data_IF_275367837436
#
_entry.id   IF_275367837436
#
_cell.length_a   1.000
_cell.length_b   1.000
_cell.length_c   1.000
_cell.angle_alpha   90.00
_cell.angle_beta   90.00
_cell.angle_gamma   90.00
#
_symmetry.space_group_name_H-M   'P 1'
#
loop_
_entity.id
_entity.type
_entity.pdbx_description
1 polymer ?
#
# COMPACT_ATOMS: atom_id res chain seq x y z
N UNK A 1 45.81 27.94 -62.63
CA UNK A 1 44.59 27.69 -61.87
C UNK A 1 44.09 27.33 -60.13
N UNK A 2 44.25 27.93 -59.23
CA UNK A 2 44.60 27.82 -58.46
C UNK A 2 42.78 28.64 -57.43
N UNK A 3 42.05 27.51 -56.80
CA UNK A 3 41.01 27.66 -56.00
C UNK A 3 41.49 27.48 -54.45
N UNK A 4 40.42 28.39 -54.12
CA UNK A 4 40.56 28.83 -52.55
C UNK A 4 40.01 28.14 -51.67
N UNK A 5 40.08 27.85 -50.68
CA UNK A 5 39.86 26.69 -49.48
C UNK A 5 38.79 27.56 -48.96
N UNK A 6 37.87 27.05 -48.27
CA UNK A 6 36.22 27.53 -47.36
C UNK A 6 36.72 27.17 -46.02
N UNK A 7 36.47 27.93 -45.16
CA UNK A 7 36.69 28.08 -43.37
C UNK A 7 35.40 27.16 -42.96
N UNK A 8 35.53 27.06 -41.36
CA UNK A 8 34.43 26.16 -40.95
C UNK A 8 33.29 27.01 -40.08
N UNK A 9 32.10 26.24 -40.25
CA UNK A 9 30.79 26.49 -39.74
C UNK A 9 31.04 27.11 -38.36
N UNK A 10 31.09 28.44 -37.86
CA UNK A 10 30.18 28.84 -36.57
C UNK A 10 28.93 28.82 -36.79
N UNK A 11 28.09 27.99 -35.25
CA UNK A 11 26.62 28.17 -35.31
C UNK A 11 26.44 29.18 -34.48
N UNK A 12 25.68 30.05 -34.88
CA UNK A 12 25.37 31.43 -33.93
C UNK A 12 23.70 30.47 -33.23
N UNK A 13 24.02 30.90 -32.35
CA UNK A 13 23.15 30.69 -31.01
C UNK A 13 21.88 32.27 -31.16
N UNK A 14 21.36 31.62 -32.00
CA UNK A 14 19.91 32.81 -32.02
C UNK A 14 19.25 32.87 -30.20
N UNK A 15 20.01 34.36 -29.25
CA UNK A 15 19.08 34.73 -28.28
C UNK A 15 18.22 35.35 -28.50
N UNK A 16 17.11 35.00 -28.04
CA UNK A 16 15.72 35.68 -28.43
C UNK A 16 15.77 36.66 -27.49
N UNK A 17 15.12 37.88 -27.41
CA UNK A 17 15.14 38.74 -26.25
C UNK A 17 13.51 38.77 -26.12
N UNK A 18 12.77 38.63 -24.84
CA UNK A 18 11.98 38.43 -24.62
C UNK A 18 11.66 40.04 -23.83
N UNK A 19 10.69 41.06 -24.74
CA UNK A 19 10.05 41.97 -23.80
C UNK A 19 9.37 42.16 -22.45
N UNK A 20 9.39 43.13 -21.58
CA UNK A 20 8.49 43.17 -20.79
C UNK A 20 7.11 43.57 -20.66
N UNK A 21 6.10 43.12 -20.76
CA UNK A 21 4.97 43.52 -20.83
C UNK A 21 4.10 44.92 -19.92
N UNK A 22 3.67 45.59 -19.97
CA UNK A 22 3.34 47.03 -19.01
C UNK A 22 2.21 46.72 -17.93
N UNK A 23 2.72 47.59 -17.05
CA UNK A 23 2.01 47.60 -15.41
C UNK A 23 0.92 47.97 -16.19
N UNK A 24 -0.70 46.57 -15.63
CA UNK A 24 -1.52 47.15 -14.92
C UNK A 24 -1.96 47.45 -14.05
N UNK A 25 -2.10 48.25 -13.17
CA UNK A 25 -3.02 48.56 -11.89
C UNK A 25 -4.62 48.02 -11.94
N UNK A 26 -4.39 46.66 -11.10
CA UNK A 26 -6.38 46.39 -10.96
C UNK A 26 -6.34 47.27 -9.50
N UNK A 27 -6.78 47.09 -9.22
CA UNK A 27 -7.59 47.84 -7.76
C UNK A 27 -8.30 46.65 -7.33
N UNK A 28 -7.79 45.85 -6.46
CA UNK A 28 -8.70 44.85 -5.70
C UNK A 28 -9.68 45.63 -4.86
N UNK A 29 -10.72 45.16 -4.74
CA UNK A 29 -11.85 45.66 -3.60
C UNK A 29 -11.69 44.43 -2.42
N UNK A 30 -11.25 45.39 -1.67
CA UNK A 30 -10.99 44.27 -0.40
C UNK A 30 -12.84 44.29 0.23
N UNK A 31 -13.91 44.58 -0.20
CA UNK A 31 -14.66 44.58 0.57
C UNK A 31 -16.11 43.25 0.24
N UNK A 32 -15.51 42.22 -0.62
CA UNK A 32 -16.12 41.10 -0.95
C UNK A 32 -15.68 40.08 0.06
N UNK A 33 -14.37 39.72 0.99
CA UNK A 33 -13.66 38.95 1.46
C UNK A 33 -14.29 39.37 3.19
N UNK A 34 -14.74 40.38 3.63
CA UNK A 34 -15.09 40.60 4.74
C UNK A 34 -16.34 40.09 5.24
N UNK A 35 -17.68 39.91 3.62
CA UNK A 35 -18.87 39.72 3.96
C UNK A 35 -18.92 38.19 3.99
N UNK A 36 -18.14 37.55 3.64
CA UNK A 36 -17.50 35.85 3.22
C UNK A 36 -17.17 35.34 5.09
N UNK A 37 -16.54 36.09 5.34
CA UNK A 37 -15.81 35.82 6.77
C UNK A 37 -17.05 35.86 8.02
N UNK A 38 -17.94 37.03 7.66
CA UNK A 38 -18.89 37.35 8.95
C UNK A 38 -20.39 36.28 8.45
N UNK A 39 -20.29 35.96 7.23
CA UNK A 39 -21.26 34.71 6.52
C UNK A 39 -21.16 33.42 7.79
N UNK A 40 -19.38 33.12 7.06
CA UNK A 40 -19.04 31.88 8.10
C UNK A 40 -19.02 31.66 9.33
N UNK A 41 -18.78 33.03 10.17
CA UNK A 41 -19.06 33.04 11.91
C UNK A 41 -20.63 32.79 12.01
N UNK A 42 -21.44 33.53 11.67
CA UNK A 42 -22.71 33.01 12.01
C UNK A 42 -23.29 31.50 11.72
N UNK A 43 -22.77 31.10 10.57
CA UNK A 43 -23.18 29.68 10.49
C UNK A 43 -22.44 28.57 11.27
N UNK A 44 -20.95 28.76 12.03
CA UNK A 44 -20.52 28.38 13.40
C UNK A 44 -21.44 28.26 14.33
N UNK A 45 -21.79 29.67 14.30
CA UNK A 45 -22.59 30.51 15.61
C UNK A 45 -24.22 29.50 15.84
N UNK A 46 -24.99 29.69 14.67
CA UNK A 46 -26.04 28.86 14.63
C UNK A 46 -25.68 27.05 15.26
N UNK A 47 -24.80 26.50 14.80
CA UNK A 47 -24.80 25.25 15.07
C UNK A 47 -24.31 24.98 16.65
N UNK A 48 -23.79 25.25 17.29
CA UNK A 48 -23.56 25.84 18.75
C UNK A 48 -24.95 25.64 19.18
N UNK A 49 -26.02 26.67 18.91
CA UNK A 49 -27.17 26.58 20.03
C UNK A 49 -28.11 25.35 19.64
N UNK A 50 -28.25 24.68 18.83
CA UNK A 50 -28.88 23.60 18.60
C UNK A 50 -28.30 22.47 18.75
N UNK A 51 -27.68 22.13 19.07
CA UNK A 51 -26.64 21.16 20.03
C UNK A 51 -27.05 21.70 21.83
N UNK A 52 -27.67 22.64 22.14
CA UNK A 52 -28.00 22.60 23.61
C UNK A 52 -29.38 22.25 23.90
N UNK A 53 -30.45 21.94 22.99
CA UNK A 53 -32.05 22.35 23.28
C UNK A 53 -32.29 20.68 23.28
N UNK A 54 -31.92 19.56 23.01
CA UNK A 54 -32.05 18.24 22.64
C UNK A 54 -31.60 17.35 24.14
N UNK A 55 -31.33 18.20 25.28
CA UNK A 55 -31.18 17.21 26.26
C UNK A 55 -32.69 17.21 26.76
N UNK A 56 -33.66 16.00 26.58
CA UNK A 56 -34.25 15.77 27.28
C UNK A 56 -33.88 14.58 28.56
N UNK A 57 -33.89 15.47 29.52
CA UNK A 57 -33.84 14.59 30.91
C UNK A 57 -35.16 13.25 31.02
N UNK A 58 -34.43 12.15 30.09
CA UNK A 58 -35.41 10.85 31.01
C UNK A 58 -35.34 11.22 32.08
N UNK A 59 -35.76 11.36 32.93
CA UNK A 59 -35.95 10.37 34.40
C UNK A 59 -36.06 9.03 34.43
N UNK A 60 -35.22 8.21 34.73
CA UNK A 60 -35.70 6.73 34.72
C UNK A 60 -36.36 6.54 36.07
N UNK A 61 -37.61 7.12 35.71
CA UNK A 61 -39.07 6.34 36.70
C UNK A 61 -39.89 5.94 35.88
N UNK A 62 -40.57 4.52 35.87
CA UNK A 62 -41.58 3.72 35.67
C UNK A 62 -40.73 3.17 33.73
N UNK A 63 -39.76 2.11 33.90
CA UNK A 63 -40.16 1.06 33.55
C UNK A 63 -41.25 0.13 33.53
N UNK A 64 -42.27 0.25 32.76
CA UNK A 64 -43.71 -0.59 32.21
C UNK A 64 -43.50 -2.12 32.16
N UNK A 65 -43.67 -3.32 33.35
CA UNK A 65 -43.26 -4.58 33.27
C UNK A 65 -43.30 -5.64 32.37
N UNK A 66 -44.24 -4.94 30.89
CA UNK A 66 -43.97 -5.88 30.12
C UNK A 66 -43.55 -5.99 28.97
N UNK A 67 -42.35 -5.10 29.07
CA UNK A 67 -40.85 -5.83 28.65
C UNK A 67 -39.56 -6.77 29.04
N UNK A 68 -40.37 -7.27 30.13
CA UNK A 68 -39.67 -8.80 31.08
C UNK A 68 -40.01 -9.86 30.06
N UNK A 69 -41.12 -9.57 29.55
CA UNK A 69 -41.32 -11.18 28.59
C UNK A 69 -41.10 -11.49 27.47
N UNK A 70 -40.35 -10.81 26.83
CA UNK A 70 -39.60 -11.32 25.53
C UNK A 70 -38.60 -11.38 26.14
N UNK A 71 -38.49 -13.04 25.23
CA UNK A 71 -36.84 -13.52 25.86
C UNK A 71 -36.18 -13.38 24.63
N UNK A 72 -35.73 -12.00 24.44
CA UNK A 72 -33.93 -12.14 23.79
C UNK A 72 -33.04 -11.50 24.43
N UNK A 73 -33.17 -11.56 25.87
CA UNK A 73 -31.56 -11.10 26.54
C UNK A 73 -30.12 -11.76 26.27
N UNK A 74 -29.85 -11.68 25.26
CA UNK A 74 -28.60 -12.12 25.25
C UNK A 74 -27.95 -11.67 26.93
N UNK A 75 -27.39 -12.69 27.61
CA UNK A 75 -26.16 -12.95 28.44
C UNK A 75 -25.83 -11.58 28.69
N UNK A 76 -25.62 -10.85 29.92
CA UNK A 76 -24.89 -9.69 29.99
C UNK A 76 -23.28 -10.03 30.06
N UNK A 77 -23.32 -11.31 30.48
CA UNK A 77 -21.50 -11.38 30.84
C UNK A 77 -21.52 -13.18 30.60
N UNK A 78 -20.42 -12.97 29.49
CA UNK A 78 -20.21 -14.81 28.78
C UNK A 78 -19.05 -15.01 29.48
N UNK A 79 -19.13 -16.06 30.15
CA UNK A 79 -18.29 -16.96 30.90
C UNK A 79 -16.77 -17.05 30.45
N UNK A 80 -16.85 -17.03 29.60
CA UNK A 80 -15.18 -16.63 28.98
C UNK A 80 -14.44 -15.55 28.96
N UNK A 81 -15.06 -14.25 29.24
CA UNK A 81 -15.37 -13.06 29.67
C UNK A 81 -14.96 -12.71 31.46
N UNK A 82 -13.87 -13.43 31.43
CA UNK A 82 -12.92 -13.63 33.23
C UNK A 82 -13.61 -11.55 34.19
N UNK A 83 -13.25 -10.59 32.81
CA UNK A 83 -13.08 -9.30 33.07
C UNK A 83 -14.60 -8.61 31.90
N UNK A 84 -15.40 -8.31 33.06
CA UNK A 84 -16.33 -7.29 32.05
C UNK A 84 -15.97 -6.01 32.14
N UNK A 85 -15.66 -5.59 30.91
CA UNK A 85 -14.81 -4.51 31.04
C UNK A 85 -15.33 -2.90 31.07
N UNK A 86 -16.24 -2.47 31.91
CA UNK A 86 -17.29 -1.54 32.36
C UNK A 86 -16.23 -1.18 33.76
N UNK A 87 -15.71 -2.05 34.09
CA UNK A 87 -15.70 -1.67 35.75
C UNK A 87 -13.96 -1.14 36.03
N UNK A 88 -13.42 -1.67 35.57
CA UNK A 88 -11.47 -1.65 35.34
C UNK A 88 -11.15 -0.63 34.76
N UNK A 89 -11.24 0.51 33.84
CA UNK A 89 -9.96 1.40 33.42
C UNK A 89 -10.05 2.76 33.62
N UNK A 90 -9.39 2.99 34.97
CA UNK A 90 -8.83 4.40 35.35
C UNK A 90 -8.47 4.68 33.63
N UNK A 91 -9.77 5.94 33.46
CA UNK A 91 -9.32 6.86 32.31
C UNK A 91 -8.28 7.83 32.92
N UNK A 92 -7.22 7.08 31.56
CA UNK A 92 -5.71 7.55 31.89
C UNK A 92 -5.24 7.29 30.92
N UNK A 93 -4.73 8.43 30.35
CA UNK A 93 -4.71 8.82 28.80
C UNK A 93 -5.13 7.97 27.52
N UNK A 94 -6.20 8.43 27.14
CA UNK A 94 -5.93 8.62 25.22
C UNK A 94 -4.93 8.99 24.71
N UNK A 95 -3.83 8.14 25.33
CA UNK A 95 -2.61 7.82 24.33
C UNK A 95 -3.28 7.33 22.80
N UNK A 96 -3.23 7.94 22.00
CA UNK A 96 -4.09 7.31 20.79
C UNK A 96 -3.55 6.00 20.18
N UNK A 97 -4.67 5.44 19.88
CA UNK A 97 -3.83 3.96 19.39
C UNK A 97 -3.15 4.16 18.22
N UNK A 98 -1.79 3.91 18.56
CA UNK A 98 -0.49 4.09 17.80
C UNK A 98 -0.43 2.83 17.46
N UNK A 99 -0.41 2.55 16.32
CA UNK A 99 0.17 1.50 15.20
C UNK A 99 1.44 0.97 15.26
N UNK A 100 1.62 0.13 16.42
CA UNK A 100 3.34 -0.16 16.25
C UNK A 100 3.92 -0.88 14.89
N UNK A 101 4.85 -0.44 14.36
CA UNK A 101 5.18 -0.89 12.99
C UNK A 101 6.05 -2.45 13.31
N UNK A 102 5.95 -2.83 12.51
CA UNK A 102 6.01 -4.91 12.18
C UNK A 102 7.45 -4.80 13.19
N UNK A 103 8.62 -3.88 12.69
CA UNK A 103 10.21 -3.67 13.31
C UNK A 103 10.15 -3.83 14.73
N UNK A 104 9.31 -2.66 15.50
CA UNK A 104 9.03 -2.63 16.46
C UNK A 104 8.20 -3.51 17.22
N UNK A 105 7.50 -3.94 16.84
CA UNK A 105 6.97 -5.46 17.45
C UNK A 105 8.12 -6.59 17.25
N UNK A 106 8.53 -6.70 16.52
CA UNK A 106 9.59 -7.86 16.25
C UNK A 106 10.64 -7.80 17.44
N UNK A 107 10.77 -6.23 17.85
CA UNK A 107 12.28 -6.11 18.73
C UNK A 107 11.58 -5.61 19.94
N UNK A 108 10.12 -5.40 20.20
CA UNK A 108 9.68 -5.72 21.21
C UNK A 108 9.28 -7.38 22.11
N UNK A 109 9.27 -7.93 21.22
CA UNK A 109 8.74 -9.35 21.71
C UNK A 109 9.84 -10.32 22.35
N UNK A 110 10.94 -9.68 22.52
CA UNK A 110 12.23 -10.64 23.11
C UNK A 110 12.12 -12.26 23.08
N UNK A 111 12.31 -12.71 21.82
CA UNK A 111 11.99 -14.00 21.17
C UNK A 111 13.23 -14.93 22.23
N UNK A 112 14.01 -14.26 22.56
CA UNK A 112 14.87 -15.22 23.57
C UNK A 112 14.35 -15.50 24.79
N UNK A 113 13.02 -15.51 24.96
CA UNK A 113 12.26 -15.85 26.68
C UNK A 113 11.06 -16.97 26.19
N UNK A 114 10.79 -16.93 24.59
CA UNK A 114 9.75 -17.66 24.60
C UNK A 114 10.28 -19.24 24.49
N UNK A 115 9.66 -20.40 24.69
CA UNK A 115 9.85 -21.83 24.19
C UNK A 115 10.86 -22.05 23.21
N UNK A 116 11.24 -23.17 22.47
CA UNK A 116 11.67 -23.33 20.92
C UNK A 116 10.55 -23.65 20.06
N UNK A 117 9.73 -24.39 20.90
CA UNK A 117 8.28 -25.27 20.64
C UNK A 117 7.37 -24.13 20.10
N UNK A 118 7.30 -22.60 20.46
CA UNK A 118 6.18 -21.73 20.46
C UNK A 118 6.49 -21.32 18.88
N UNK A 119 5.71 -20.95 18.02
CA UNK A 119 5.47 -20.28 16.68
C UNK A 119 6.14 -18.69 16.66
N UNK A 120 6.76 -18.02 16.69
CA UNK A 120 7.11 -16.81 16.69
C UNK A 120 7.06 -16.12 15.08
N UNK A 121 7.14 -14.78 15.32
CA UNK A 121 6.84 -14.03 13.90
C UNK A 121 8.30 -14.75 13.13
N UNK A 122 9.17 -14.58 13.46
CA UNK A 122 10.43 -14.94 12.81
C UNK A 122 10.57 -16.69 12.19
N UNK A 123 9.88 -17.24 12.72
CA UNK A 123 10.02 -18.84 12.71
C UNK A 123 8.74 -19.42 11.86
N UNK A 124 7.39 -18.83 11.90
CA UNK A 124 6.55 -19.17 11.02
C UNK A 124 6.49 -19.52 9.33
N UNK A 125 7.98 -19.38 9.05
CA UNK A 125 8.06 -19.83 7.40
C UNK A 125 7.58 -21.11 7.42
N UNK A 126 6.91 -21.73 6.05
CA UNK A 126 6.68 -22.74 5.69
C UNK A 126 7.43 -23.42 5.54
N UNK A 127 7.64 -25.03 5.63
CA UNK A 127 8.48 -25.95 5.08
C UNK A 127 8.70 -25.82 3.63
N UNK A 128 9.89 -26.20 3.09
CA UNK A 128 9.93 -26.54 1.34
C UNK A 128 8.62 -27.46 0.92
N UNK A 129 8.24 -27.37 -0.07
CA UNK A 129 7.22 -27.73 -0.75
C UNK A 129 7.60 -29.89 -1.09
N UNK A 130 6.67 -30.85 -0.87
CA UNK A 130 7.25 -31.79 -0.74
C UNK A 130 6.94 -32.33 -2.32
N UNK A 131 5.89 -31.73 -2.85
CA UNK A 131 5.42 -32.29 -4.12
C UNK A 131 6.36 -31.62 -5.06
N UNK A 132 6.67 -32.59 -6.29
CA UNK A 132 7.41 -32.21 -7.40
C UNK A 132 7.29 -31.11 -8.16
N UNK A 133 8.04 -30.21 -8.69
CA UNK A 133 7.73 -29.22 -9.50
C UNK A 133 7.17 -29.23 -10.97
N UNK A 134 6.02 -29.40 -11.67
CA UNK A 134 5.73 -29.21 -13.19
C UNK A 134 6.66 -28.86 -13.50
N UNK A 135 7.27 -29.27 -14.81
CA UNK A 135 7.89 -28.72 -16.20
C UNK A 135 6.93 -28.68 -16.87
N UNK A 136 7.69 -26.66 -17.12
CA UNK A 136 6.84 -26.04 -18.01
C UNK A 136 7.74 -25.63 -19.08
N UNK A 137 7.42 -25.24 -20.41
CA UNK A 137 7.80 -24.86 -21.10
C UNK A 137 8.03 -23.25 -21.34
N UNK A 138 9.76 -23.13 -20.86
CA UNK A 138 10.28 -21.48 -21.30
C UNK A 138 9.38 -20.59 -21.85
N UNK A 139 9.18 -20.84 -23.28
CA UNK A 139 8.53 -20.05 -24.38
C UNK A 139 7.08 -20.40 -24.06
N UNK A 140 6.40 -21.27 -24.31
CA UNK A 140 4.92 -21.48 -24.77
C UNK A 140 3.86 -22.10 -23.27
N UNK A 141 4.62 -21.89 -22.09
CA UNK A 141 4.16 -22.50 -21.08
C UNK A 141 2.70 -23.74 -21.01
N UNK A 142 3.81 -24.45 -21.98
CA UNK A 142 2.60 -25.69 -22.13
C UNK A 142 3.66 -27.09 -20.82
N UNK A 143 2.95 -27.92 -20.85
CA UNK A 143 3.66 -29.45 -20.22
C UNK A 143 4.84 -29.76 -21.04
N UNK A 144 6.03 -29.45 -20.58
CA UNK A 144 7.30 -29.61 -21.12
C UNK A 144 8.36 -31.12 -20.68
N UNK A 145 8.28 -32.52 -21.65
CA UNK A 145 8.69 -33.35 -20.92
C UNK A 145 10.21 -33.53 -21.05
N UNK A 146 10.75 -32.54 -22.03
CA UNK A 146 12.20 -32.48 -22.70
C UNK A 146 12.72 -31.25 -22.32
N UNK A 147 14.16 -30.93 -21.80
CA UNK A 147 14.90 -30.45 -22.40
C UNK A 147 15.96 -30.46 -22.82
N UNK A 148 16.79 -28.86 -23.31
CA UNK A 148 18.20 -28.99 -23.80
C UNK A 148 19.09 -28.88 -23.25
N UNK A 149 20.51 -30.10 -23.20
CA UNK A 149 21.43 -30.03 -22.74
C UNK A 149 22.22 -28.71 -22.79
N UNK A 150 22.21 -28.04 -24.10
CA UNK A 150 23.39 -26.96 -24.56
C UNK A 150 22.48 -25.78 -23.51
N UNK A 151 21.09 -25.38 -23.93
CA UNK A 151 20.88 -23.86 -23.51
C UNK A 151 20.31 -24.15 -22.30
N UNK A 152 19.86 -25.24 -21.60
CA UNK A 152 19.02 -25.42 -20.25
C UNK A 152 17.43 -25.25 -20.48
N UNK A 153 17.01 -25.05 -21.03
CA UNK A 153 15.23 -24.64 -22.05
C UNK A 153 14.78 -26.00 -21.80
N UNK A 154 13.76 -25.86 -21.15
CA UNK A 154 12.69 -26.66 -21.42
C UNK A 154 11.28 -26.77 -22.62
N UNK A 155 11.50 -27.66 -23.51
CA UNK A 155 10.19 -27.43 -24.69
C UNK A 155 9.08 -28.79 -24.60
N UNK A 156 8.27 -28.42 -25.32
CA UNK A 156 7.46 -29.63 -25.89
C UNK A 156 6.99 -29.92 -26.55
N UNK A 157 7.42 -29.25 -27.79
CA UNK A 157 7.54 -29.46 -29.52
C UNK A 157 9.19 -29.24 -30.10
N UNK A 158 8.89 -29.82 -31.29
CA UNK A 158 10.09 -30.14 -32.25
C UNK A 158 10.26 -28.65 -32.74
N UNK A 159 9.23 -28.03 -33.08
CA UNK A 159 9.14 -26.12 -33.70
C UNK A 159 9.72 -25.61 -32.31
N UNK A 160 9.14 -25.57 -31.46
CA UNK A 160 10.06 -24.76 -30.25
C UNK A 160 11.35 -25.74 -30.06
N UNK A 161 11.68 -26.71 -30.35
CA UNK A 161 13.26 -26.67 -29.97
C UNK A 161 14.28 -26.14 -31.48
N UNK A 162 13.38 -25.90 -32.60
CA UNK A 162 14.25 -25.36 -33.77
C UNK A 162 14.10 -24.05 -33.44
N UNK A 163 13.43 -23.26 -32.66
CA UNK A 163 13.32 -21.94 -32.36
C UNK A 163 14.33 -21.80 -31.29
N UNK A 164 14.49 -22.61 -30.42
CA UNK A 164 15.33 -22.80 -29.25
C UNK A 164 16.97 -22.49 -29.72
N UNK A 165 17.40 -22.96 -30.93
CA UNK A 165 18.59 -23.42 -31.35
C UNK A 165 19.08 -21.82 -32.00
N UNK A 166 17.95 -21.18 -32.43
CA UNK A 166 18.52 -19.82 -33.62
C UNK A 166 18.15 -19.27 -32.26
N UNK A 167 17.70 -18.87 -30.81
CA UNK A 167 18.11 -17.91 -30.38
C UNK A 167 19.76 -17.36 -30.13
N UNK A 168 19.66 -16.64 -30.02
CA UNK A 168 20.98 -15.59 -29.41
C UNK A 168 21.17 -16.14 -27.64
N UNK A 169 22.36 -16.07 -26.95
CA UNK A 169 22.96 -16.42 -25.83
C UNK A 169 21.79 -15.31 -24.51
N UNK A 170 21.72 -14.46 -24.69
CA UNK A 170 21.34 -13.08 -24.26
C UNK A 170 19.52 -13.55 -24.17
N UNK A 171 18.97 -14.18 -25.03
CA UNK A 171 17.39 -14.15 -25.11
C UNK A 171 17.49 -15.68 -24.07
N UNK A 172 18.24 -16.83 -24.35
CA UNK A 172 18.29 -17.79 -23.30
C UNK A 172 18.44 -17.55 -21.87
N UNK A 173 19.53 -16.88 -21.57
CA UNK A 173 19.65 -16.36 -20.29
C UNK A 173 18.84 -15.10 -19.69
N UNK A 174 17.56 -14.22 -20.59
CA UNK A 174 16.71 -14.01 -19.84
C UNK A 174 15.88 -15.06 -19.70
N UNK A 175 15.59 -15.84 -20.46
CA UNK A 175 14.38 -16.92 -20.37
C UNK A 175 14.64 -17.89 -19.02
N UNK A 176 16.23 -17.93 -18.75
CA UNK A 176 16.34 -18.65 -17.69
C UNK A 176 16.49 -17.64 -16.60
N UNK A 177 16.22 -16.46 -16.20
CA UNK A 177 16.29 -15.54 -15.32
C UNK A 177 14.81 -15.46 -14.87
N UNK A 178 13.92 -15.75 -15.49
CA UNK A 178 12.82 -15.62 -15.12
C UNK A 178 11.83 -17.00 -14.07
N UNK A 179 13.21 -18.19 -14.04
CA UNK A 179 12.71 -19.78 -13.41
C UNK A 179 13.87 -19.43 -12.59
N UNK A 180 14.44 -18.31 -12.63
CA UNK A 180 15.62 -18.25 -11.47
C UNK A 180 16.61 -18.94 -11.41
N UNK A 181 16.80 -19.49 -12.76
CA UNK A 181 18.07 -20.34 -12.85
C UNK A 181 19.02 -19.75 -13.91
N UNK A 182 19.00 -18.32 -14.05
CA UNK A 182 20.26 -17.68 -14.60
C UNK A 182 21.58 -17.40 -14.31
N UNK A 183 22.80 -18.54 -14.72
CA UNK A 183 23.80 -18.45 -14.19
C UNK A 183 24.50 -17.24 -14.41
N UNK A 184 24.45 -16.08 -13.47
CA UNK A 184 25.02 -14.70 -13.54
C UNK A 184 26.54 -15.28 -12.73
N UNK A 185 28.02 -15.18 -13.26
CA UNK A 185 28.79 -15.40 -12.51
C UNK A 185 29.22 -13.33 -11.93
N UNK A 186 29.70 -13.82 -10.86
CA UNK A 186 29.90 -12.14 -10.45
C UNK A 186 31.12 -12.33 -9.94
#
# INVERSE_FOLDING_TARGET
MGTPIPSPLHTRRGFFKFGDPPAATVAVDVSGHLALVQKWVLILNQSKVIAASHRRDFTSTNMEPEVVHAELVLPTHLSFKRIQMYEKYPKGQSRGRHWKHLKQIIQAENYQNYPPNEPNYVNIESPPSMHPCKRICDITGYEAPYYDPRTGLRYANADIFKLIRSLPNEYVQRYLALRNAAVVLK
#
